data_IF_408064248862
#
_entry.id   IF_408064248862
#
_cell.length_a   1.000
_cell.length_b   1.000
_cell.length_c   1.000
_cell.angle_alpha   90.00
_cell.angle_beta   90.00
_cell.angle_gamma   90.00
#
_symmetry.space_group_name_H-M   'P 1'
#
loop_
_entity.id
_entity.type
_entity.pdbx_description
1 polymer ?
#
# COMPACT_ATOMS: atom_id res chain seq x y z
N UNK A 1 10.34 -8.33 12.23
CA UNK A 1 10.59 -7.32 11.33
C UNK A 1 9.65 -6.19 11.27
N UNK A 2 10.23 -5.12 10.95
CA UNK A 2 8.66 -3.59 11.11
C UNK A 2 8.30 -4.50 9.78
N UNK A 3 7.01 -4.68 10.19
CA UNK A 3 5.84 -4.79 8.93
C UNK A 3 5.34 -3.72 8.72
N UNK A 4 4.52 -2.58 7.78
CA UNK A 4 4.32 -2.08 7.58
C UNK A 4 3.16 -1.75 6.07
N UNK A 5 1.72 -1.67 6.83
CA UNK A 5 0.94 -0.88 5.78
C UNK A 5 1.47 0.15 4.73
N UNK A 6 1.54 -0.40 3.55
CA UNK A 6 1.76 0.03 2.10
C UNK A 6 0.77 0.39 1.30
N UNK A 7 0.45 1.49 0.54
CA UNK A 7 -0.76 1.75 -0.25
C UNK A 7 -0.16 3.18 -1.32
N UNK A 8 -0.52 3.55 -2.39
CA UNK A 8 -0.79 4.75 -2.88
C UNK A 8 -1.62 5.24 -3.72
N UNK A 9 -2.07 6.74 -3.82
CA UNK A 9 -2.86 7.08 -4.65
C UNK A 9 -2.29 7.63 -5.96
N UNK A 10 -2.71 8.16 -7.05
CA UNK A 10 -2.64 8.39 -8.16
C UNK A 10 -3.51 9.44 -8.98
N UNK A 11 -2.80 10.54 -9.92
CA UNK A 11 -4.02 11.07 -10.94
C UNK A 11 -4.55 10.14 -11.91
N UNK A 12 -5.05 9.10 -11.79
CA UNK A 12 -5.62 8.48 -12.80
C UNK A 12 -6.06 9.11 -14.27
N UNK A 13 -5.46 8.84 -15.15
CA UNK A 13 -5.94 9.68 -16.78
C UNK A 13 -6.77 8.97 -17.41
N UNK A 14 -7.17 7.91 -16.64
CA UNK A 14 -7.81 6.27 -17.38
C UNK A 14 -9.21 6.00 -16.29
N UNK A 15 -9.54 5.13 -16.67
CA UNK A 15 -11.11 4.46 -16.26
C UNK A 15 -10.16 3.45 -14.89
N UNK A 16 -8.92 3.34 -14.71
CA UNK A 16 -7.80 2.86 -14.20
C UNK A 16 -6.85 3.58 -13.99
N UNK A 17 -6.11 3.48 -12.70
CA UNK A 17 -4.67 3.82 -12.70
C UNK A 17 -3.73 3.04 -13.47
N UNK A 18 -2.87 3.95 -14.25
CA UNK A 18 -2.01 3.10 -15.08
C UNK A 18 -0.29 3.86 -14.36
N UNK A 19 0.77 2.63 -14.71
CA UNK A 19 1.74 2.69 -13.74
C UNK A 19 2.36 3.73 -14.78
N UNK A 20 2.24 4.86 -15.80
CA UNK A 20 2.84 5.87 -15.80
C UNK A 20 1.79 7.45 -15.30
N UNK A 21 0.96 7.11 -14.60
CA UNK A 21 0.43 8.16 -13.95
C UNK A 21 1.13 8.72 -12.82
N UNK A 22 0.79 9.85 -12.61
CA UNK A 22 1.70 10.98 -11.19
C UNK A 22 1.21 10.36 -10.08
N UNK A 23 2.26 9.67 -9.12
CA UNK A 23 1.70 9.31 -7.78
C UNK A 23 1.34 10.84 -7.01
N UNK A 24 0.22 10.78 -6.52
CA UNK A 24 -0.41 12.01 -5.29
C UNK A 24 -0.04 11.36 -4.10
N UNK A 25 -0.32 10.35 -3.33
CA UNK A 25 0.00 10.29 -2.37
C UNK A 25 0.91 8.75 -2.34
N UNK A 26 2.25 8.94 -1.01
CA UNK A 26 2.52 7.28 -0.71
C UNK A 26 2.02 7.00 0.94
N UNK A 27 1.53 6.53 1.52
CA UNK A 27 0.89 6.26 2.61
C UNK A 27 1.38 5.15 3.31
N UNK A 28 2.26 4.78 4.33
CA UNK A 28 2.43 3.91 4.76
C UNK A 28 2.14 3.84 6.79
N UNK A 29 2.01 3.06 7.37
CA UNK A 29 2.25 2.75 9.03
C UNK A 29 2.41 1.80 9.34
N UNK A 30 3.17 1.63 10.66
CA UNK A 30 3.95 0.68 11.29
C UNK A 30 3.04 -0.35 11.83
N UNK A 31 2.68 -1.58 11.53
CA UNK A 31 2.06 -2.38 12.44
C UNK A 31 2.79 -3.27 12.74
N UNK A 32 2.60 -4.04 14.43
CA UNK A 32 2.95 -4.88 15.51
C UNK A 32 2.95 -6.43 13.87
N UNK A 33 4.18 -6.85 14.01
CA UNK A 33 4.27 -8.43 13.21
C UNK A 33 3.04 -9.30 14.00
N UNK A 34 2.98 -9.71 15.04
CA UNK A 34 2.07 -10.68 15.53
C UNK A 34 0.64 -10.31 15.53
N UNK A 35 0.34 -8.90 15.73
CA UNK A 35 -1.44 -8.84 16.15
C UNK A 35 -2.14 -7.35 14.89
N UNK A 36 -1.26 -7.28 13.95
CA UNK A 36 -1.21 -6.12 12.97
C UNK A 36 -1.73 -4.70 14.33
N UNK A 37 -1.64 -4.87 14.87
CA UNK A 37 -1.42 -2.99 15.80
C UNK A 37 -1.09 -2.29 15.21
N UNK A 38 -1.64 -0.87 15.48
CA UNK A 38 -0.75 0.26 14.80
C UNK A 38 0.09 0.85 15.69
N UNK A 39 1.99 0.95 15.31
CA UNK A 39 2.76 0.90 16.20
C UNK A 39 3.36 2.52 15.74
N UNK A 40 2.65 3.68 16.11
CA UNK A 40 3.34 4.75 15.23
C UNK A 40 1.99 5.49 14.56
N UNK A 41 2.04 6.90 14.22
CA UNK A 41 0.82 7.57 12.89
C UNK A 41 1.14 6.77 11.21
N UNK A 42 0.09 7.17 10.93
CA UNK A 42 0.02 6.99 9.62
C UNK A 42 0.17 8.14 9.22
N UNK A 43 1.68 7.95 8.19
CA UNK A 43 2.34 8.95 7.69
C UNK A 43 1.89 8.82 6.08
N UNK A 44 1.40 9.79 5.66
CA UNK A 44 0.69 10.00 4.03
C UNK A 44 1.73 11.17 3.58
N UNK A 45 2.84 11.12 2.81
CA UNK A 45 3.55 11.87 1.84
C UNK A 45 2.83 12.23 1.10
N UNK A 46 2.76 13.33 0.31
CA UNK A 46 1.81 14.21 -0.35
C UNK A 46 2.64 15.15 -1.75
N UNK A 47 2.07 15.07 -2.68
CA UNK A 47 2.62 15.83 -3.91
C UNK A 47 2.36 16.76 -3.79
N UNK A 48 1.05 17.24 -3.54
CA UNK A 48 0.41 19.04 -3.67
C UNK A 48 1.18 19.65 -2.43
N UNK A 49 1.89 19.21 -1.40
CA UNK A 49 2.52 19.95 -0.23
C UNK A 49 4.36 20.26 -1.03
N UNK A 50 4.47 19.48 -2.33
CA UNK A 50 6.15 19.80 -2.11
C UNK A 50 6.53 19.49 -4.16
N UNK A 51 6.56 17.84 -4.34
CA UNK A 51 6.09 17.23 -5.71
C UNK A 51 6.36 16.47 -5.66
N UNK A 52 5.76 15.38 -7.01
CA UNK A 52 5.64 13.62 -6.60
C UNK A 52 7.57 13.35 -6.39
N UNK A 53 8.21 14.54 -7.07
CA UNK A 53 9.75 14.30 -7.30
C UNK A 53 10.05 13.82 -5.81
N UNK A 54 10.15 14.84 -4.72
CA UNK A 54 10.61 14.80 -3.38
C UNK A 54 9.12 14.00 -2.35
N UNK A 55 8.32 13.41 -2.91
CA UNK A 55 7.58 12.20 -2.33
C UNK A 55 8.61 11.23 -2.86
N UNK A 56 8.67 10.89 -3.90
CA UNK A 56 9.44 9.57 -4.10
C UNK A 56 10.70 9.44 -3.77
N UNK A 57 11.60 10.50 -3.49
CA UNK A 57 12.98 10.42 -2.78
C UNK A 57 12.95 10.20 -1.40
N UNK A 58 12.00 10.50 -0.67
CA UNK A 58 11.71 10.51 0.42
C UNK A 58 11.59 9.38 0.85
N UNK A 59 10.26 8.69 -0.21
CA UNK A 59 9.88 7.15 0.14
C UNK A 59 11.10 6.69 -0.16
N UNK A 60 12.02 6.54 -1.65
CA UNK A 60 12.91 6.13 -1.29
C UNK A 60 13.86 5.74 -0.05
N UNK A 61 14.00 6.78 0.36
CA UNK A 61 14.94 6.98 1.35
C UNK A 61 14.37 5.73 2.67
N UNK A 62 13.18 5.92 3.02
CA UNK A 62 12.58 4.94 3.54
C UNK A 62 12.18 3.60 3.56
N UNK A 63 11.99 3.42 2.36
CA UNK A 63 11.54 1.79 1.70
C UNK A 63 13.26 1.23 1.77
N UNK A 64 14.29 2.16 1.56
CA UNK A 64 15.43 1.47 0.92
C UNK A 64 15.57 -0.20 0.41
N UNK A 65 15.70 0.23 -0.95
CA UNK A 65 15.45 -0.85 -1.77
C UNK A 65 16.08 -2.10 -1.71
N UNK A 66 17.59 -1.90 -0.89
CA UNK A 66 18.46 -2.88 -0.67
C UNK A 66 19.01 -3.61 0.47
N UNK A 67 17.70 -2.47 1.47
CA UNK A 67 17.92 -3.23 3.33
C UNK A 67 16.44 -3.59 3.27
N UNK A 68 16.06 -4.54 2.40
CA UNK A 68 14.87 -5.77 2.14
C UNK A 68 13.95 -5.34 3.82
N UNK A 69 14.78 -6.04 4.53
CA UNK A 69 14.31 -6.52 6.04
C UNK A 69 13.87 -4.93 6.70
N UNK A 70 14.12 -3.62 6.41
CA UNK A 70 14.18 -2.29 7.10
C UNK A 70 12.62 -1.91 7.09
N UNK A 71 12.11 -2.62 5.75
CA UNK A 71 10.74 -1.94 5.63
C UNK A 71 9.78 -3.27 4.97
N UNK A 72 8.92 -3.82 5.93
CA UNK A 72 8.51 -5.08 4.98
C UNK A 72 6.50 -4.84 4.29
N UNK A 73 6.68 -4.25 3.56
CA UNK A 73 5.05 -3.82 2.89
C UNK A 73 4.19 -4.62 3.06
N UNK A 74 2.96 -4.26 3.42
CA UNK A 74 1.45 -5.04 3.73
C UNK A 74 1.21 -4.69 2.88
N UNK A 75 -0.03 -4.99 1.79
CA UNK A 75 -0.80 -4.34 1.23
C UNK A 75 -1.64 -5.36 -0.02
N UNK A 76 -2.66 -4.76 -0.40
CA UNK A 76 -3.69 -5.51 -1.79
C UNK A 76 -3.23 -5.19 -2.80
N UNK A 77 -2.64 -6.23 -3.64
CA UNK A 77 -2.22 -6.56 -5.06
C UNK A 77 -1.28 -5.53 -5.00
N UNK A 78 0.66 -5.69 -4.33
CA UNK A 78 1.08 -4.70 -3.90
C UNK A 78 2.46 -4.59 -5.34
N UNK A 79 2.18 -5.17 -6.33
CA UNK A 79 3.03 -5.60 -7.45
C UNK A 79 2.13 -4.37 -8.49
N UNK A 80 1.52 -3.77 -8.40
CA UNK A 80 1.07 -2.51 -9.00
C UNK A 80 1.68 -1.52 -8.22
N UNK A 81 1.74 -1.21 -6.65
CA UNK A 81 2.66 -0.28 -6.44
C UNK A 81 3.70 -0.54 -6.83
N UNK A 82 4.65 -2.07 -6.47
CA UNK A 82 6.10 -2.14 -6.75
C UNK A 82 5.91 -1.45 -8.42
N UNK A 83 5.79 -1.94 -9.83
CA UNK A 83 5.97 -1.69 -10.82
C UNK A 83 5.50 -0.11 -11.02
N UNK A 84 4.31 0.77 -10.09
CA UNK A 84 4.55 2.07 -10.15
C UNK A 84 5.84 2.57 -9.50
N UNK A 85 6.52 2.59 -7.94
CA UNK A 85 7.52 2.77 -7.74
C UNK A 85 8.48 2.38 -8.80
N UNK A 86 8.98 1.67 -9.33
CA UNK A 86 9.56 1.17 -10.30
C UNK A 86 9.81 2.47 -11.33
N UNK A 87 8.87 2.27 -11.68
CA UNK A 87 8.59 3.14 -13.37
C UNK A 87 8.91 4.80 -13.03
N UNK A 88 8.31 5.03 -11.86
CA UNK A 88 8.41 6.89 -10.94
C UNK A 88 9.79 6.60 -10.56
N UNK A 89 10.71 5.93 -9.80
CA UNK A 89 11.88 6.24 -9.60
C UNK A 89 12.98 6.64 -10.47
N UNK A 90 12.89 5.69 -11.46
CA UNK A 90 13.29 5.71 -12.55
C UNK A 90 13.42 6.87 -13.75
N UNK A 91 12.30 7.84 -13.71
CA UNK A 91 11.98 8.99 -13.93
C UNK A 91 13.29 9.97 -13.04
N UNK A 92 13.56 9.72 -12.19
CA UNK A 92 14.86 10.83 -11.06
C UNK A 92 15.82 10.13 -11.07
N UNK A 93 16.34 9.05 -11.64
CA UNK A 93 17.72 8.56 -11.40
C UNK A 93 18.21 7.12 -10.64
N UNK A 94 16.65 7.06 -10.04
CA UNK A 94 16.68 5.74 -9.00
C UNK A 94 16.19 4.50 -9.75
N UNK A 95 17.31 3.81 -10.48
CA UNK A 95 17.17 2.44 -11.50
C UNK A 95 17.00 1.21 -10.21
N UNK A 96 15.78 1.29 -9.79
CA UNK A 96 15.63 -0.49 -9.05
C UNK A 96 15.06 -1.43 -9.81
N UNK A 97 15.85 -2.87 -9.62
CA UNK A 97 15.45 -3.62 -11.04
C UNK A 97 14.17 -4.57 -10.22
N UNK A 98 12.99 -4.96 -11.18
CA UNK A 98 11.93 -5.57 -10.57
C UNK A 98 12.08 -6.51 -9.82
N UNK A 99 13.09 -7.48 -9.92
CA UNK A 99 13.01 -8.50 -9.44
C UNK A 99 13.89 -8.07 -7.71
N UNK A 100 14.12 -7.03 -7.54
CA UNK A 100 14.68 -6.33 -5.84
C UNK A 100 13.27 -6.45 -5.45
N UNK A 101 12.19 -5.56 -6.27
CA UNK A 101 11.01 -5.37 -5.31
C UNK A 101 9.92 -6.54 -5.07
N UNK A 102 10.24 -7.31 -6.39
CA UNK A 102 8.87 -8.62 -5.98
C UNK A 102 9.41 -10.15 -5.37
N UNK A 103 11.02 -10.18 -5.64
CA UNK A 103 11.59 -11.41 -5.08
C UNK A 103 12.47 -10.69 -4.08
N UNK A 104 13.38 -9.97 -4.35
CA UNK A 104 14.02 -10.20 -2.71
C UNK A 104 13.53 -9.84 -1.99
N UNK A 105 12.57 -8.47 -2.69
CA UNK A 105 12.05 -7.57 -0.66
C UNK A 105 10.68 -8.19 -0.45
N UNK A 106 11.20 -8.58 0.71
CA UNK A 106 9.67 -9.81 1.39
C UNK A 106 8.55 -8.42 1.77
N UNK A 107 7.49 -9.33 1.34
CA UNK A 107 6.41 -8.29 1.38
C UNK A 107 4.84 -9.35 2.00
N UNK A 108 3.82 -8.86 2.01
CA UNK A 108 2.56 -9.65 2.66
C UNK A 108 1.46 -8.83 1.60
N UNK A 109 1.45 -9.49 0.27
CA UNK A 109 0.47 -9.30 -0.49
C UNK A 109 -1.12 -10.02 0.12
N UNK A 110 -1.82 -9.19 1.37
CA UNK A 110 -3.04 -10.00 1.01
C UNK A 110 -3.90 -10.53 -0.01
N UNK A 111 -3.89 -10.16 -1.11
CA UNK A 111 -5.20 -10.43 -2.72
C UNK A 111 -5.26 -11.46 -2.27
N UNK A 112 -4.18 -12.80 -2.20
CA UNK A 112 -4.64 -14.20 -2.10
C UNK A 112 -5.53 -14.33 -0.99
N UNK A 113 -5.20 -14.02 0.60
CA UNK A 113 -5.96 -14.40 1.57
C UNK A 113 -7.78 -13.75 1.40
N UNK A 114 -7.62 -12.64 0.50
CA UNK A 114 -8.82 -12.21 -0.10
C UNK A 114 -9.40 -13.37 -0.94
N UNK A 115 -8.95 -13.80 -2.13
CA UNK A 115 -9.41 -14.93 -2.85
C UNK A 115 -9.71 -16.27 -2.09
N UNK A 116 -8.84 -16.82 -0.80
CA UNK A 116 -9.82 -17.59 -0.54
C UNK A 116 -10.65 -17.49 0.59
N UNK A 117 -10.61 -16.28 0.99
CA UNK A 117 -11.91 -15.74 2.14
C UNK A 117 -13.34 -15.65 0.90
N UNK A 118 -12.85 -15.44 -0.20
CA UNK A 118 -13.84 -15.01 -1.72
C UNK A 118 -14.23 -16.61 -1.88
N UNK A 119 -14.34 -17.79 -1.17
CA UNK A 119 -14.44 -18.96 -1.48
C UNK A 119 -13.74 -19.56 -2.42
N UNK A 120 -12.57 -19.01 -2.80
CA UNK A 120 -11.10 -19.50 -3.97
C UNK A 120 -12.06 -18.65 -5.22
N UNK A 121 -12.77 -17.83 -5.60
CA UNK A 121 -13.04 -17.15 -6.59
C UNK A 121 -11.99 -15.82 -6.62
N UNK A 122 -11.09 -15.65 -7.56
CA UNK A 122 -10.99 -14.60 -7.57
C UNK A 122 -11.90 -13.03 -8.06
N UNK A 123 -12.89 -13.88 -8.77
CA UNK A 123 -13.17 -12.79 -9.24
C UNK A 123 -14.19 -11.94 -8.06
N UNK A 124 -14.45 -10.69 -8.01
CA UNK A 124 -15.15 -10.27 -6.18
C UNK A 124 -13.83 -9.99 -5.31
N UNK A 125 -13.05 -11.24 -5.61
CA UNK A 125 -12.09 -10.83 -4.13
C UNK A 125 -11.17 -9.44 -3.98
N UNK A 126 -11.97 -8.59 -3.34
CA UNK A 126 -11.27 -6.79 -3.36
C UNK A 126 -11.59 -7.00 -1.66
N UNK A 127 -10.94 -5.94 -1.36
CA UNK A 127 -10.78 -5.05 -0.21
C UNK A 127 -12.15 -4.46 0.29
N UNK A 128 -13.12 -4.04 -0.43
CA UNK A 128 -14.38 -3.65 -0.17
C UNK A 128 -15.58 -4.78 0.32
N UNK A 129 -15.14 -5.91 0.14
CA UNK A 129 -16.44 -6.84 0.23
C UNK A 129 -16.39 -7.04 1.17
N UNK A 130 -14.68 -7.04 2.15
CA UNK A 130 -14.70 -7.75 3.58
C UNK A 130 -14.35 -6.20 4.77
N UNK A 131 -13.83 -5.30 3.83
CA UNK A 131 -14.01 -4.06 4.73
C UNK A 131 -15.10 -3.63 4.94
N UNK A 132 -16.10 -3.43 4.26
CA UNK A 132 -17.33 -2.61 3.90
C UNK A 132 -16.98 -1.48 3.44
N UNK A 133 -16.24 -1.03 2.84
CA UNK A 133 -16.13 -0.15 2.10
C UNK A 133 -17.19 0.35 0.84
N UNK A 134 -17.72 1.49 1.15
CA UNK A 134 -18.03 2.47 0.17
C UNK A 134 -17.91 3.02 -0.78
N UNK A 135 -16.34 3.58 -1.10
CA UNK A 135 -15.99 4.66 -1.59
C UNK A 135 -14.88 3.76 -2.52
N UNK A 136 -15.04 4.38 -4.02
CA UNK A 136 -14.20 4.25 -4.55
C UNK A 136 -13.11 4.95 -5.23
N UNK A 137 -12.22 4.81 -5.26
CA UNK A 137 -10.80 5.24 -5.45
C UNK A 137 -10.97 6.63 -6.88
N UNK A 138 -12.26 6.17 -7.81
CA UNK A 138 -12.08 6.72 -9.16
C UNK A 138 -12.74 8.46 -8.67
N UNK A 139 -12.69 9.09 -7.61
CA UNK A 139 -12.73 10.10 -7.35
C UNK A 139 -11.74 11.05 -6.90
N UNK A 140 -10.65 10.16 -6.83
CA UNK A 140 -9.44 11.20 -6.75
C UNK A 140 -8.49 12.19 -7.45
N UNK A 141 -8.95 11.53 -8.90
CA UNK A 141 -8.29 12.74 -9.94
C UNK A 141 -9.60 14.17 -10.18
N UNK A 142 -10.94 13.80 -9.66
CA UNK A 142 -12.09 14.93 -9.57
C UNK A 142 -11.63 15.61 -8.13
N UNK A 143 -11.05 15.03 -7.06
CA UNK A 143 -10.62 15.67 -5.96
C UNK A 143 -9.02 16.72 -6.30
N UNK A 144 -8.38 16.05 -6.62
CA UNK A 144 -7.37 16.61 -6.90
C UNK A 144 -7.08 17.87 -8.18
N UNK A 145 -8.13 17.36 -9.16
CA UNK A 145 -8.24 18.65 -10.11
C UNK A 145 -8.92 19.67 -9.03
N UNK A 146 -9.81 19.75 -8.53
CA UNK A 146 -10.42 21.02 -7.50
C UNK A 146 -9.87 21.50 -6.49
N UNK A 147 -8.49 20.71 -6.46
CA UNK A 147 -7.73 20.88 -5.15
C UNK A 147 -8.35 20.70 -4.04
N UNK A 148 -9.27 19.74 -3.81
CA UNK A 148 -9.81 19.01 -2.73
C UNK A 148 -9.20 17.68 -1.92
N UNK A 149 -8.17 18.82 -1.93
CA UNK A 149 -6.78 17.74 -1.04
C UNK A 149 -7.58 17.12 0.54
N UNK A 150 -8.21 17.68 1.02
CA UNK A 150 -8.61 17.58 2.17
C UNK A 150 -10.07 16.28 2.15
N UNK A 151 -10.63 16.25 0.90
CA UNK A 151 -11.29 14.86 0.51
C UNK A 151 -10.38 13.42 0.32
N UNK A 152 -9.03 13.63 -0.43
CA UNK A 152 -7.97 13.05 -0.61
C UNK A 152 -7.42 12.23 0.79
N UNK A 153 -7.30 13.59 1.54
CA UNK A 153 -6.51 12.62 2.91
C UNK A 153 -7.58 12.06 3.86
N UNK A 154 -8.68 12.63 3.90
CA UNK A 154 -9.92 11.98 4.67
C UNK A 154 -9.87 10.38 3.79
N UNK A 155 -9.64 10.44 2.45
CA UNK A 155 -10.16 8.96 1.56
C UNK A 155 -8.81 7.92 2.54
N UNK A 156 -7.87 8.58 2.27
CA UNK A 156 -6.82 7.72 2.40
C UNK A 156 -6.44 7.41 3.71
N UNK A 157 -6.73 8.48 5.24
CA UNK A 157 -7.35 7.54 6.10
C UNK A 157 -8.26 6.68 6.54
N UNK A 158 -9.49 7.36 6.41
CA UNK A 158 -10.47 6.13 5.98
C UNK A 158 -9.94 4.80 5.38
N UNK A 159 -9.10 4.53 4.01
CA UNK A 159 -8.75 3.39 3.30
C UNK A 159 -7.61 2.45 4.33
N UNK A 160 -6.78 3.57 4.54
CA UNK A 160 -5.73 3.00 5.86
C UNK A 160 -6.54 2.25 6.88
N UNK A 161 -6.99 3.18 7.68
CA UNK A 161 -8.20 2.96 8.62
C UNK A 161 -8.98 0.89 8.45
N UNK A 162 -9.65 1.18 7.00
CA UNK A 162 -10.18 0.08 6.98
C UNK A 162 -9.48 -1.74 6.64
N UNK A 163 -8.35 -1.08 6.00
CA UNK A 163 -7.51 -1.72 5.12
C UNK A 163 -6.52 -2.60 7.08
N UNK A 164 -6.20 -1.59 8.11
CA UNK A 164 -5.62 -2.13 9.30
C UNK A 164 -6.24 -2.82 10.21
N UNK A 165 -7.94 -2.28 9.82
CA UNK A 165 -8.29 -3.11 10.99
C UNK A 165 -8.78 -4.89 10.19
N UNK A 166 -9.41 -4.66 9.33
CA UNK A 166 -9.17 -6.04 8.12
C UNK A 166 -8.15 -7.06 8.95
N UNK A 167 -7.11 -6.66 8.65
CA UNK A 167 -5.30 -7.24 8.32
C UNK A 167 -5.55 -7.85 10.35
N UNK A 168 -5.79 -6.40 11.45
CA UNK A 168 -5.69 -7.21 12.76
C UNK A 168 -6.74 -8.44 12.73
N UNK A 169 -8.12 -8.71 12.25
CA UNK A 169 -8.73 -9.60 12.20
C UNK A 169 -8.63 -11.11 11.65
N UNK A 170 -7.66 -10.71 10.32
CA UNK A 170 -6.80 -11.52 9.48
C UNK A 170 -5.56 -12.53 10.35
N UNK A 171 -4.93 -11.42 11.20
CA UNK A 171 -3.99 -11.85 11.76
C UNK A 171 -4.22 -12.89 13.70
N UNK A 172 -5.77 -12.56 13.67
CA UNK A 172 -6.46 -13.02 14.83
C UNK A 172 -6.93 -14.11 14.39
N UNK A 173 -7.19 -14.86 12.81
CA UNK A 173 -8.15 -15.53 12.28
C UNK A 173 -7.46 -16.60 11.73
N UNK A 174 -6.08 -15.78 11.09
CA UNK A 174 -4.94 -17.16 10.24
C UNK A 174 -4.55 -17.83 11.59
N UNK A 175 -4.12 -19.49 11.16
CA UNK A 175 -3.93 -19.75 12.60
C UNK A 175 -2.70 -19.83 13.43
N UNK A 176 -2.57 -20.15 14.88
CA UNK A 176 -1.36 -20.79 15.44
C UNK A 176 0.13 -21.08 14.44
N UNK A 177 0.18 -21.48 13.19
CA UNK A 177 1.07 -21.22 12.33
C UNK A 177 1.91 -19.89 11.85
N UNK A 178 1.79 -18.92 12.98
CA UNK A 178 2.85 -17.78 12.93
C UNK A 178 3.45 -17.62 14.33
N UNK A 179 2.68 -18.60 15.70
CA UNK A 179 3.64 -18.75 16.62
C UNK A 179 4.98 -19.33 16.12
N UNK A 180 5.96 -18.98 16.63
CA UNK A 180 7.24 -20.11 16.35
C UNK A 180 6.90 -21.46 16.71
N UNK A 181 7.11 -22.30 15.73
CA UNK A 181 7.39 -23.68 16.30
C UNK A 181 8.55 -23.77 17.15
N UNK A 182 8.09 -24.14 18.44
CA UNK A 182 9.56 -24.50 19.78
C UNK A 182 10.40 -25.46 18.90
N UNK A 183 11.48 -24.97 18.34
CA UNK A 183 12.34 -25.82 17.72
C UNK A 183 13.45 -26.19 19.68
#
# INVERSE_FOLDING_TARGET
>A
MPEYYLDIETNATGPKPDINDEILTIQFQRLGSVSGQKEGDLTILKSWESSEEEVLKKFYSIFQPIKPFEFIPIGMNLNFEFFMLQNRWKKFGHQVPLKTLIYDHPHIDIKTILVILNGGSFKGANLGKFTGKTYNGDKIPEWYANKDYAAIEKYVQDEADGFIKFYQRLKERIPVALQPTKT
#
